data_IF_563277285103
#
_entry.id   IF_563277285103
#
_cell.length_a   1.000
_cell.length_b   1.000
_cell.length_c   1.000
_cell.angle_alpha   90.00
_cell.angle_beta   90.00
_cell.angle_gamma   90.00
#
_symmetry.space_group_name_H-M   'P 1'
#
loop_
_entity.id
_entity.type
_entity.pdbx_description
1 polymer ?
#
# COMPACT_ATOMS: atom_id res chain seq x y z
N UNK A 1 -17.96 15.93 14.74
CA UNK A 1 -17.44 14.60 15.47
C UNK A 1 -17.13 14.08 14.26
N UNK A 2 -16.03 13.40 14.45
CA UNK A 2 -15.51 12.13 12.81
C UNK A 2 -16.28 11.34 12.92
N UNK A 3 -16.59 10.75 11.98
CA UNK A 3 -17.45 10.03 11.05
C UNK A 3 -17.65 8.64 11.82
N UNK A 4 -19.08 7.86 12.17
CA UNK A 4 -19.13 6.99 12.57
C UNK A 4 -18.55 5.56 11.92
N UNK A 5 -17.55 4.83 12.22
CA UNK A 5 -16.66 4.30 11.33
C UNK A 5 -17.07 2.81 12.13
N UNK A 6 -16.92 1.74 11.51
CA UNK A 6 -17.24 0.23 12.00
C UNK A 6 -15.48 -0.32 12.21
N UNK A 7 -15.73 -1.48 13.43
CA UNK A 7 -14.61 -1.58 13.77
C UNK A 7 -13.77 -2.06 13.39
N UNK A 8 -14.17 -2.73 12.49
CA UNK A 8 -13.25 -3.76 10.94
C UNK A 8 -12.51 -2.61 10.83
N UNK A 9 -13.05 -1.11 9.84
CA UNK A 9 -12.28 -0.58 9.10
C UNK A 9 -11.15 0.33 10.70
N UNK A 10 -11.99 0.72 11.54
CA UNK A 10 -10.78 1.11 12.59
C UNK A 10 -9.19 0.14 12.94
N UNK A 11 -10.03 -0.84 12.73
CA UNK A 11 -8.71 -2.07 13.02
C UNK A 11 -7.66 -1.92 11.21
N UNK A 12 -8.44 -1.88 10.61
CA UNK A 12 -7.30 -1.28 9.20
C UNK A 12 -6.26 -0.30 9.44
N UNK A 13 -7.46 0.59 9.29
CA UNK A 13 -6.46 2.34 9.67
C UNK A 13 -5.65 1.77 10.77
N UNK A 14 -6.00 1.56 11.80
CA UNK A 14 -4.27 1.40 12.70
C UNK A 14 -3.34 0.63 12.56
N UNK A 15 -3.40 -0.80 11.40
CA UNK A 15 -2.45 -1.08 11.06
C UNK A 15 -1.74 -0.34 9.79
N UNK A 16 -2.88 0.16 8.96
CA UNK A 16 -1.81 1.42 7.65
C UNK A 16 -1.17 2.36 8.65
N UNK A 17 -1.41 3.09 9.94
CA UNK A 17 -0.97 4.02 10.76
C UNK A 17 0.55 3.03 11.25
N UNK A 18 0.44 1.82 11.76
CA UNK A 18 1.43 1.57 12.13
C UNK A 18 2.83 1.05 11.25
N UNK A 19 2.53 0.76 10.16
CA UNK A 19 3.23 0.04 8.72
C UNK A 19 3.86 1.46 8.16
N UNK A 20 3.92 2.47 8.74
CA UNK A 20 3.54 3.74 7.95
C UNK A 20 5.11 4.40 8.63
N UNK A 21 5.79 3.69 9.24
CA UNK A 21 7.48 3.78 10.00
C UNK A 21 8.77 3.73 8.97
N UNK A 22 9.67 4.47 9.35
CA UNK A 22 10.70 4.66 8.62
C UNK A 22 11.36 3.18 9.17
N UNK A 23 12.84 2.39 8.58
CA UNK A 23 13.36 1.74 8.49
C UNK A 23 13.81 1.76 9.91
N UNK A 24 14.31 1.26 10.85
CA UNK A 24 14.75 1.49 12.38
C UNK A 24 16.58 1.52 11.89
N UNK A 25 17.51 2.45 12.44
CA UNK A 25 18.94 2.07 12.11
C UNK A 25 19.45 0.95 12.30
N UNK A 26 19.39 0.55 13.06
CA UNK A 26 20.41 -0.99 14.08
C UNK A 26 20.20 -2.14 12.57
N UNK A 27 19.22 -2.02 11.71
CA UNK A 27 18.76 -2.78 10.40
C UNK A 27 19.82 -2.80 9.58
N UNK A 28 19.89 -1.47 9.25
CA UNK A 28 21.12 -0.79 8.04
C UNK A 28 22.36 -1.37 8.45
N UNK A 29 22.70 -1.64 9.76
CA UNK A 29 23.74 -2.11 10.44
C UNK A 29 24.39 -3.69 10.17
N UNK A 30 22.99 -4.09 9.77
CA UNK A 30 23.54 -5.85 9.74
C UNK A 30 24.03 -6.24 8.27
N UNK A 31 25.05 -7.24 8.44
CA UNK A 31 25.83 -7.92 7.54
C UNK A 31 24.56 -8.39 6.61
N UNK A 32 25.00 -8.48 5.35
CA UNK A 32 24.17 -8.93 4.49
C UNK A 32 22.97 -8.16 4.36
N UNK A 33 22.59 -6.87 4.49
CA UNK A 33 21.20 -6.50 4.26
C UNK A 33 21.06 -5.34 3.20
N UNK A 34 20.41 -5.91 2.27
CA UNK A 34 20.18 -4.92 1.32
C UNK A 34 19.33 -3.86 1.15
N UNK A 35 18.38 -3.57 2.29
CA UNK A 35 17.19 -2.70 2.54
C UNK A 35 17.69 -1.77 3.03
N UNK A 36 17.77 -0.45 2.16
CA UNK A 36 18.36 1.01 2.63
C UNK A 36 17.00 1.59 3.26
N UNK A 37 15.74 1.38 2.03
CA UNK A 37 14.41 2.30 2.88
C UNK A 37 13.45 1.59 2.78
N UNK A 38 12.14 1.57 3.37
CA UNK A 38 10.74 1.64 3.26
C UNK A 38 10.19 2.15 1.85
N UNK A 39 10.22 0.72 0.91
CA UNK A 39 9.82 0.99 -0.25
C UNK A 39 8.01 1.15 -0.32
N UNK A 40 7.58 0.41 0.65
CA UNK A 40 6.08 0.68 0.65
C UNK A 40 5.77 1.60 1.99
N UNK A 41 6.61 2.50 2.09
CA UNK A 41 6.17 3.70 2.76
C UNK A 41 4.83 4.91 2.48
N UNK A 42 3.93 5.12 2.63
CA UNK A 42 2.67 6.07 1.89
C UNK A 42 2.53 7.15 2.41
N UNK A 43 2.64 8.09 1.56
CA UNK A 43 2.20 9.61 2.32
C UNK A 43 0.72 9.92 1.61
N UNK A 44 -0.20 10.65 2.38
CA UNK A 44 -1.71 10.12 2.79
C UNK A 44 -2.17 11.60 1.50
N UNK A 45 -1.03 12.32 1.41
CA UNK A 45 -1.60 13.48 -0.14
C UNK A 45 -1.56 12.42 -1.52
N UNK A 46 -0.54 11.97 -0.99
CA UNK A 46 -0.10 11.26 -2.58
C UNK A 46 -1.06 9.39 -3.42
N UNK A 47 -1.20 8.92 -2.33
CA UNK A 47 -1.76 7.78 -2.15
C UNK A 47 -3.04 7.54 -1.41
N UNK A 48 -4.39 7.63 -1.59
CA UNK A 48 -5.30 7.36 -0.63
C UNK A 48 -5.34 5.59 -0.58
N UNK A 49 -5.68 5.59 0.77
CA UNK A 49 -6.30 4.36 1.09
C UNK A 49 -7.60 3.86 0.40
N UNK A 50 -7.43 2.53 -0.71
CA UNK A 50 -8.47 2.10 -1.38
C UNK A 50 -9.67 1.27 -0.53
N UNK A 51 -10.66 2.02 0.27
CA UNK A 51 -11.33 0.84 1.38
C UNK A 51 -12.38 1.42 0.08
N UNK A 52 -12.06 0.40 -1.08
CA UNK A 52 -13.81 0.40 -1.61
C UNK A 52 -15.18 -0.36 -0.40
N UNK A 53 -15.77 -0.13 0.16
CA UNK A 53 -16.70 -0.99 0.26
C UNK A 53 -16.84 -2.30 -0.66
N UNK A 54 -17.06 -3.23 -0.33
CA UNK A 54 -17.00 -4.08 -1.49
C UNK A 54 -18.14 -4.21 -2.52
N UNK A 55 -18.96 -3.60 -2.82
CA UNK A 55 -19.54 -3.68 -3.90
C UNK A 55 -18.37 -4.05 -5.21
N UNK A 56 -18.72 -5.44 -5.82
CA UNK A 56 -18.32 -6.39 -6.60
C UNK A 56 -18.46 -5.68 -7.93
N UNK A 57 -17.45 -4.72 -8.56
CA UNK A 57 -17.35 -4.28 -9.66
C UNK A 57 -15.81 -4.98 -10.67
N UNK A 58 -16.79 -7.05 -10.50
CA UNK A 58 -15.23 -7.62 -11.21
C UNK A 58 -15.65 -7.29 -12.80
N UNK A 59 -16.71 -6.49 -13.43
CA UNK A 59 -16.50 -6.42 -14.82
C UNK A 59 -15.43 -5.36 -15.01
N UNK A 60 -15.09 -4.76 -14.95
CA UNK A 60 -13.97 -3.56 -15.55
C UNK A 60 -12.83 -4.00 -15.13
N UNK A 61 -12.23 -5.06 -14.69
CA UNK A 61 -10.70 -5.40 -14.68
C UNK A 61 -10.39 -6.72 -15.49
N UNK A 62 -11.34 -6.91 -16.48
CA UNK A 62 -11.08 -8.21 -18.12
C UNK A 62 -10.68 -7.11 -19.21
N UNK A 63 -11.00 -5.70 -19.43
CA UNK A 63 -10.47 -5.08 -20.37
C UNK A 63 -8.96 -4.58 -20.37
N UNK A 64 -8.52 -4.18 -19.02
CA UNK A 64 -7.38 -3.81 -18.69
C UNK A 64 -6.07 -4.87 -18.76
N UNK A 65 -6.58 -6.07 -18.99
CA UNK A 65 -5.75 -7.23 -18.90
C UNK A 65 -5.13 -7.79 -19.98
N UNK A 66 -5.57 -7.20 -21.32
CA UNK A 66 -5.29 -8.07 -22.30
C UNK A 66 -4.76 -6.71 -23.08
N UNK A 67 -4.12 -6.19 -22.67
CA UNK A 67 -3.16 -4.44 -23.32
C UNK A 67 -1.94 -4.35 -22.92
N UNK A 68 -1.18 -5.07 -21.49
CA UNK A 68 0.32 -4.50 -21.37
C UNK A 68 1.27 -5.87 -21.17
N UNK A 69 1.11 -6.22 -22.03
CA UNK A 69 2.61 -7.05 -22.97
C UNK A 69 3.18 -6.59 -24.00
N UNK A 70 3.80 -5.68 -23.68
CA UNK A 70 5.41 -4.89 -24.30
C UNK A 70 5.25 -3.36 -23.21
N UNK A 71 6.85 -3.26 -23.11
CA UNK A 71 6.92 -2.22 -22.27
C UNK A 71 7.13 -2.22 -20.82
N UNK A 72 8.11 -2.96 -20.14
CA UNK A 72 8.94 -2.14 -19.01
C UNK A 72 10.24 -3.29 -18.61
N UNK A 73 10.95 -4.17 -19.75
CA UNK A 73 12.30 -4.29 -19.38
C UNK A 73 13.37 -3.47 -19.78
N UNK A 74 13.46 -2.23 -19.17
CA UNK A 74 14.92 -1.19 -19.46
C UNK A 74 14.37 -0.12 -18.76
N UNK A 75 15.57 -0.50 -17.46
CA UNK A 75 15.98 0.45 -16.59
C UNK A 75 14.97 0.11 -14.89
#
# INVERSE_FOLDING_TARGET
>A
MPSHKTFRTKRILAKKAKQNRPIPQWIRLRTDNTIKYNAKRRHWRRTKLGFKHRLRFKVAALVCKLGNVIMEDRW
#
